data_IF_254411741324
#
_entry.id   IF_254411741324
#
_cell.length_a   1.000
_cell.length_b   1.000
_cell.length_c   1.000
_cell.angle_alpha   90.00
_cell.angle_beta   90.00
_cell.angle_gamma   90.00
#
_symmetry.space_group_name_H-M   'P 1'
#
loop_
_entity.id
_entity.type
_entity.pdbx_description
1 polymer ?
#
# COMPACT_ATOMS: atom_id res chain seq x y z
N UNK A 1 12.86 -2.55 -4.00
CA UNK A 1 11.50 -2.54 -4.58
C UNK A 1 12.08 -1.18 -5.08
N UNK A 2 12.51 0.08 -4.60
CA UNK A 2 12.28 0.94 -5.34
C UNK A 2 13.71 1.57 -6.69
N UNK A 3 14.49 0.19 -6.70
CA UNK A 3 15.27 0.19 -7.90
C UNK A 3 14.01 -0.21 -8.79
N UNK A 4 13.26 -1.32 -9.04
CA UNK A 4 12.57 -1.79 -9.84
C UNK A 4 11.64 -0.63 -10.45
N UNK A 5 11.32 0.43 -9.46
CA UNK A 5 10.17 1.49 -9.81
C UNK A 5 11.17 2.47 -10.44
N UNK A 6 12.37 3.07 -10.40
CA UNK A 6 13.35 3.88 -10.60
C UNK A 6 13.79 3.37 -11.93
N UNK A 7 13.90 1.99 -12.60
CA UNK A 7 14.25 1.46 -13.72
C UNK A 7 12.71 1.59 -14.82
N UNK A 8 11.30 1.22 -14.12
CA UNK A 8 10.41 1.41 -15.06
C UNK A 8 10.30 2.58 -15.40
N UNK A 9 10.46 3.73 -15.15
CA UNK A 9 10.53 5.12 -15.11
C UNK A 9 11.68 5.92 -15.89
N UNK A 10 12.86 5.60 -15.79
CA UNK A 10 14.29 5.90 -16.23
C UNK A 10 14.26 5.44 -18.10
N UNK A 11 13.61 4.27 -18.13
CA UNK A 11 13.94 3.52 -19.19
C UNK A 11 12.45 3.56 -20.22
N UNK A 12 11.10 4.76 -19.64
CA UNK A 12 9.71 4.93 -20.00
C UNK A 12 9.86 6.49 -20.44
N UNK A 13 8.42 6.71 -21.76
CA UNK A 13 8.44 7.94 -22.24
C UNK A 13 7.76 8.27 -21.39
N UNK A 14 7.38 9.46 -21.27
CA UNK A 14 6.68 10.36 -20.20
C UNK A 14 5.21 10.60 -21.28
N UNK A 15 4.28 10.85 -20.85
CA UNK A 15 2.95 10.79 -21.58
C UNK A 15 2.22 11.87 -21.14
N UNK A 16 2.81 12.74 -19.81
CA UNK A 16 2.05 14.16 -19.37
C UNK A 16 1.68 14.06 -18.07
N UNK A 17 1.10 14.71 -17.47
CA UNK A 17 0.35 14.85 -16.05
C UNK A 17 -0.81 14.66 -16.43
N UNK A 18 -1.98 13.91 -14.79
CA UNK A 18 -2.90 13.51 -15.38
C UNK A 18 -3.82 13.90 -14.03
N UNK A 19 -5.08 14.42 -13.54
CA UNK A 19 -5.89 14.31 -12.84
C UNK A 19 -6.38 13.11 -12.79
N UNK A 20 -6.32 12.10 -11.41
CA UNK A 20 -6.88 10.97 -10.91
C UNK A 20 -7.73 10.66 -12.11
N UNK A 21 -8.95 10.78 -12.06
CA UNK A 21 -10.30 11.01 -12.68
C UNK A 21 -9.96 10.58 -14.27
N UNK A 22 -9.19 11.56 -15.15
CA UNK A 22 -8.77 11.70 -16.78
C UNK A 22 -7.70 10.72 -17.18
N UNK A 23 -6.73 10.34 -15.60
CA UNK A 23 -5.26 9.18 -15.84
C UNK A 23 -5.93 8.28 -15.99
N UNK A 24 -7.05 7.34 -15.22
CA UNK A 24 -8.35 6.11 -15.44
C UNK A 24 -8.66 5.60 -16.74
N UNK A 25 -9.10 7.24 -17.61
CA UNK A 25 -10.05 6.99 -18.71
C UNK A 25 -9.17 6.78 -19.76
N UNK A 26 -7.54 7.84 -19.74
CA UNK A 26 -7.00 7.89 -20.15
C UNK A 26 -6.24 6.19 -20.72
N UNK A 27 -5.54 5.37 -19.37
CA UNK A 27 -5.11 4.49 -19.61
C UNK A 27 -6.18 3.50 -20.46
N UNK A 28 -7.29 3.31 -19.55
CA UNK A 28 -8.17 2.03 -20.18
C UNK A 28 -8.46 2.68 -22.08
N UNK A 29 -8.85 3.56 -22.46
CA UNK A 29 -8.87 4.21 -23.71
C UNK A 29 -7.86 3.83 -24.66
N UNK A 30 -7.05 3.65 -24.01
CA UNK A 30 -5.62 3.82 -24.94
C UNK A 30 -4.85 2.33 -24.30
N UNK A 31 -5.50 1.16 -23.47
CA UNK A 31 -4.71 0.53 -23.64
C UNK A 31 -3.61 0.21 -22.95
N UNK A 32 -2.96 0.87 -22.60
CA UNK A 32 -1.85 1.02 -22.16
C UNK A 32 -1.22 -0.11 -20.90
N UNK A 33 0.18 -0.33 -20.98
CA UNK A 33 1.30 -0.77 -20.03
C UNK A 33 1.32 0.77 -19.41
N UNK A 34 1.84 1.03 -18.16
CA UNK A 34 1.86 2.24 -17.81
C UNK A 34 2.36 1.91 -16.47
N UNK A 35 3.51 3.51 -15.72
CA UNK A 35 3.39 3.31 -14.20
C UNK A 35 3.02 5.25 -14.11
N UNK A 36 2.02 5.29 -13.33
CA UNK A 36 1.85 6.48 -12.94
C UNK A 36 2.52 7.27 -11.26
N UNK A 37 2.94 8.50 -10.93
CA UNK A 37 3.57 8.24 -10.05
C UNK A 37 3.18 9.98 -9.67
N UNK A 38 2.67 9.81 -8.14
CA UNK A 38 2.41 11.64 -7.23
C UNK A 38 3.63 11.41 -6.26
N UNK A 39 4.38 12.54 -6.26
CA UNK A 39 5.25 12.71 -5.20
C UNK A 39 4.52 13.72 -4.71
N UNK A 40 4.50 13.93 -3.45
CA UNK A 40 4.21 14.87 -2.78
C UNK A 40 4.46 15.37 -1.36
N UNK A 41 4.21 16.33 -0.54
CA UNK A 41 4.78 16.07 0.62
C UNK A 41 4.68 14.83 1.87
N UNK A 42 4.14 14.29 1.76
CA UNK A 42 4.14 12.78 2.21
C UNK A 42 4.40 12.02 1.81
N UNK A 43 5.12 11.67 0.99
CA UNK A 43 5.75 10.38 -0.19
C UNK A 43 5.55 10.34 -1.46
N UNK A 44 5.51 9.62 -1.52
CA UNK A 44 5.36 9.22 -3.52
C UNK A 44 4.36 7.71 -3.62
N UNK A 45 3.59 8.06 -4.41
CA UNK A 45 2.57 6.81 -4.77
C UNK A 45 2.76 6.55 -6.01
N UNK A 46 2.68 5.43 -6.21
CA UNK A 46 3.32 4.63 -7.87
C UNK A 46 1.87 3.70 -7.47
N UNK A 47 1.28 3.61 -8.99
CA UNK A 47 -0.14 3.10 -9.71
C UNK A 47 0.94 2.45 -11.10
N UNK A 48 0.79 1.06 -10.99
CA UNK A 48 0.98 -0.05 -11.77
C UNK A 48 -0.11 -0.31 -13.02
N UNK A 49 -0.26 0.01 -14.58
CA UNK A 49 -1.15 -0.53 -15.31
C UNK A 49 -0.53 -1.13 -16.08
N UNK A 50 -1.74 -2.22 -16.53
CA UNK A 50 -1.02 -3.68 -16.84
C UNK A 50 -2.52 -3.77 -17.99
N UNK A 51 -2.05 -3.68 -19.51
CA UNK A 51 -3.36 -3.66 -20.07
C UNK A 51 -4.71 -2.98 -19.70
N UNK A 52 -4.08 -1.46 -19.65
CA UNK A 52 -5.52 -0.52 -19.62
C UNK A 52 -5.83 -0.81 -17.98
N UNK A 53 -5.72 -1.40 -17.22
CA UNK A 53 -6.05 -1.61 -15.81
C UNK A 53 -5.14 -1.56 -15.12
N UNK A 54 -5.28 -0.89 -14.05
CA UNK A 54 -5.01 -0.76 -12.89
C UNK A 54 -4.70 -2.29 -11.77
N UNK A 55 -3.50 -2.67 -11.81
CA UNK A 55 -2.99 -3.56 -11.67
C UNK A 55 -2.37 -4.25 -10.33
N UNK A 56 -1.24 -2.78 -9.98
CA UNK A 56 -0.78 -2.47 -8.78
C UNK A 56 -1.03 -0.95 -8.19
N UNK A 57 -0.48 -1.23 -6.70
CA UNK A 57 -0.48 0.02 -6.11
C UNK A 57 0.86 -0.21 -5.03
N UNK A 58 1.90 0.93 -5.20
CA UNK A 58 2.61 0.94 -3.91
C UNK A 58 2.96 2.55 -3.23
N UNK A 59 3.27 2.73 -2.22
CA UNK A 59 3.07 3.99 -1.50
C UNK A 59 4.73 3.92 -0.92
N UNK A 60 5.65 4.88 -1.18
CA UNK A 60 6.20 5.22 -0.17
C UNK A 60 6.51 6.31 0.78
N UNK A 61 6.89 6.18 1.80
CA UNK A 61 6.68 7.45 2.96
C UNK A 61 7.83 7.00 4.39
N UNK A 62 7.64 8.41 4.93
CA UNK A 62 8.16 7.63 6.33
C UNK A 62 7.93 6.75 7.13
N UNK A 63 6.99 6.33 7.22
CA UNK A 63 6.36 4.92 7.60
C UNK A 63 6.19 3.68 7.18
N UNK A 64 7.58 3.63 5.74
CA UNK A 64 7.73 2.47 5.05
C UNK A 64 7.03 2.68 3.68
N UNK A 65 6.59 1.41 3.34
CA UNK A 65 5.89 1.15 1.87
C UNK A 65 4.86 0.51 2.26
N UNK A 66 3.75 0.64 1.57
CA UNK A 66 2.25 0.40 1.63
C UNK A 66 2.17 -0.61 0.07
N UNK A 67 1.29 -1.54 -0.10
CA UNK A 67 1.44 -2.14 -1.57
C UNK A 67 0.06 -2.66 -1.79
N UNK A 68 -0.68 -2.49 -2.72
CA UNK A 68 -1.57 -3.20 -3.22
C UNK A 68 -3.01 -2.32 -2.51
N UNK A 69 -3.90 -2.90 -2.17
CA UNK A 69 -5.19 -2.56 -1.77
C UNK A 69 -5.03 -1.87 -0.64
N UNK A 70 -3.72 -1.46 0.39
CA UNK A 70 -4.10 -0.51 1.41
C UNK A 70 -3.35 0.75 1.16
N UNK A 71 -2.73 0.87 -0.18
CA UNK A 71 -2.49 2.03 -0.59
C UNK A 71 -3.81 3.17 -1.28
N UNK A 72 -4.50 1.97 -1.94
CA UNK A 72 -6.02 2.51 -2.66
C UNK A 72 -6.17 3.16 -1.47
N UNK A 73 -6.30 2.62 -0.29
CA UNK A 73 -7.81 3.39 0.66
C UNK A 73 -7.04 4.33 1.34
N UNK A 74 -5.96 4.56 1.08
CA UNK A 74 -5.14 5.91 1.62
C UNK A 74 -4.72 7.29 0.45
N UNK A 75 -5.55 6.80 -0.78
CA UNK A 75 -5.14 7.35 -1.87
C UNK A 75 -6.03 8.67 -2.03
N UNK A 76 -4.78 9.89 -2.34
CA UNK A 76 -5.47 11.09 -2.41
C UNK A 76 -6.21 11.28 -3.79
N UNK A 77 -7.53 10.85 -4.44
CA UNK A 77 -7.96 11.18 -5.23
C UNK A 77 -8.11 12.32 -6.38
N UNK A 78 -7.85 13.61 -5.59
CA UNK A 78 -7.85 14.85 -5.94
C UNK A 78 -6.24 15.16 -6.77
N UNK A 79 -5.27 14.77 -6.24
CA UNK A 79 -3.73 14.86 -7.13
C UNK A 79 -3.95 14.31 -8.39
N UNK A 80 -2.43 15.10 -9.08
CA UNK A 80 -2.23 14.92 -10.42
C UNK A 80 -1.10 13.89 -10.65
N UNK A 81 -1.28 13.19 -11.67
CA UNK A 81 0.16 12.29 -11.46
C UNK A 81 0.99 11.82 -12.60
N UNK A 82 2.12 11.96 -12.84
CA UNK A 82 2.89 11.77 -14.58
C UNK A 82 2.73 10.80 -14.52
N UNK A 83 2.49 10.38 -15.82
CA UNK A 83 2.22 9.13 -16.87
C UNK A 83 3.80 8.74 -17.40
N UNK A 84 3.55 7.29 -17.28
CA UNK A 84 5.19 6.78 -17.80
C UNK A 84 4.58 5.52 -18.50
N UNK A 85 4.82 5.15 -19.97
CA UNK A 85 4.77 3.65 -20.96
C UNK A 85 5.71 2.79 -20.13
N UNK A 86 5.49 1.76 -20.19
CA UNK A 86 5.90 0.43 -19.46
C UNK A 86 6.21 -0.66 -20.44
N UNK A 87 7.15 -0.76 -20.46
CA UNK A 87 7.14 -2.64 -21.04
C UNK A 87 6.53 -3.90 -20.45
N UNK A 88 5.86 -4.43 -21.00
CA UNK A 88 4.13 -4.85 -20.48
C UNK A 88 4.94 -6.19 -19.52
N UNK A 89 6.52 -7.54 -19.62
CA UNK A 89 6.87 -7.56 -18.81
C UNK A 89 7.05 -7.01 -17.64
N UNK A 90 7.25 -5.23 -17.46
CA UNK A 90 8.15 -5.24 -16.39
C UNK A 90 6.74 -4.44 -15.58
N UNK A 91 5.66 -3.81 -16.36
CA UNK A 91 4.12 -3.54 -15.63
C UNK A 91 3.90 -5.14 -14.94
N UNK A 92 4.24 -6.14 -15.98
CA UNK A 92 3.72 -7.45 -14.76
C UNK A 92 4.46 -7.80 -13.85
N UNK A 93 5.48 -7.74 -14.16
CA UNK A 93 6.27 -7.82 -12.39
C UNK A 93 6.42 -7.17 -11.47
N UNK A 94 5.57 -5.51 -11.85
CA UNK A 94 5.66 -4.64 -10.76
C UNK A 94 4.18 -5.00 -9.96
N UNK A 95 3.40 -5.20 -11.07
CA UNK A 95 1.91 -5.66 -10.57
C UNK A 95 2.07 -6.89 -9.57
N UNK A 96 2.84 -7.95 -9.99
CA UNK A 96 2.28 -9.51 -9.09
C UNK A 96 3.17 -8.92 -7.75
N UNK A 97 3.90 -7.95 -7.20
CA UNK A 97 4.35 -7.51 -6.62
C UNK A 97 3.67 -6.62 -5.80
N UNK A 98 3.33 -5.90 -6.01
CA UNK A 98 1.90 -4.48 -5.85
C UNK A 98 0.49 -4.46 -5.62
N UNK A 99 -0.37 -5.81 -6.01
CA UNK A 99 -1.36 -6.45 -6.38
C UNK A 99 -2.21 -5.78 -5.91
N UNK A 100 -3.35 -5.26 -6.74
CA UNK A 100 -4.53 -4.66 -6.42
C UNK A 100 -5.68 -5.66 -6.72
N UNK A 101 -6.09 -6.46 -5.41
CA UNK A 101 -7.57 -7.22 -5.54
C UNK A 101 -8.54 -6.47 -5.46
N UNK A 102 -8.59 -5.57 -4.70
CA UNK A 102 -9.69 -4.91 -4.57
C UNK A 102 -10.28 -3.59 -5.65
N UNK A 103 -10.58 -3.61 -6.74
CA UNK A 103 -10.32 -2.91 -7.77
C UNK A 103 -11.56 -1.74 -7.39
N UNK A 104 -13.10 -1.91 -6.47
CA UNK A 104 -14.02 -1.24 -6.58
C UNK A 104 -13.87 -0.05 -5.60
N UNK A 105 -12.72 0.03 -5.09
CA UNK A 105 -11.71 1.50 -4.54
C UNK A 105 -11.57 2.33 -5.40
N UNK A 106 -10.73 2.16 -6.58
CA UNK A 106 -10.28 2.63 -7.60
C UNK A 106 -11.17 3.97 -8.60
N UNK A 107 -12.55 3.10 -9.13
CA UNK A 107 -13.07 4.30 -9.32
C UNK A 107 -14.33 5.14 -8.45
N UNK A 108 -14.38 6.60 -8.68
CA UNK A 108 -15.25 7.19 -7.73
C UNK A 108 -16.44 6.63 -8.00
N UNK A 109 -17.72 6.02 -7.30
CA UNK A 109 -18.56 5.09 -7.29
C UNK A 109 -19.55 6.73 -7.48
N UNK A 110 -20.42 6.67 -9.05
CA UNK A 110 -21.56 7.11 -8.83
C UNK A 110 -22.48 6.48 -8.30
N UNK A 111 -23.13 7.35 -6.98
CA UNK A 111 -23.93 7.27 -6.00
C UNK A 111 -25.19 6.21 -6.10
N UNK A 112 -25.35 5.00 -5.96
CA UNK A 112 -26.30 4.25 -5.25
C UNK A 112 -26.99 4.60 -3.80
N UNK A 113 -27.89 4.90 -3.67
CA UNK A 113 -27.95 5.72 -2.24
C UNK A 113 -28.54 4.50 -1.32
N UNK A 114 -28.15 3.29 -1.67
CA UNK A 114 -28.33 2.38 -0.68
C UNK A 114 -27.00 1.84 0.30
N UNK A 115 -26.42 2.71 0.66
CA UNK A 115 -25.36 2.61 1.65
C UNK A 115 -26.09 2.72 2.76
N UNK A 116 -26.55 1.98 3.05
CA UNK A 116 -27.37 1.62 4.93
C UNK A 116 -26.26 2.28 5.64
N UNK A 117 -26.12 2.82 6.70
CA UNK A 117 -25.56 3.34 7.26
C UNK A 117 -24.74 2.69 7.86
N UNK A 118 -23.34 2.79 6.63
CA UNK A 118 -21.82 3.13 7.62
C UNK A 118 -21.88 4.09 8.85
N UNK A 119 -22.39 3.58 9.91
CA UNK A 119 -21.86 4.33 11.10
C UNK A 119 -20.81 4.93 11.55
N UNK A 120 -20.73 6.23 10.90
CA UNK A 120 -18.89 7.13 11.14
C UNK A 120 -18.40 6.38 11.68
N UNK A 121 -17.07 6.64 10.28
CA UNK A 121 -15.83 6.39 10.16
C UNK A 121 -15.26 7.51 11.21
N UNK A 122 -15.61 7.58 12.69
CA UNK A 122 -15.26 8.64 13.41
C UNK A 122 -13.62 8.72 14.08
N UNK A 123 -12.71 7.81 13.25
CA UNK A 123 -11.29 7.76 13.84
C UNK A 123 -10.79 7.24 12.19
N UNK A 124 -9.99 8.46 11.47
CA UNK A 124 -9.39 8.87 10.40
C UNK A 124 -8.10 6.99 10.34
N UNK A 125 -8.00 6.45 9.56
CA UNK A 125 -7.32 5.14 8.68
C UNK A 125 -5.94 6.12 9.22
N UNK A 126 -4.87 5.25 10.21
CA UNK A 126 -3.85 5.54 10.23
C UNK A 126 -2.75 4.68 9.91
N UNK A 127 -1.56 4.99 10.03
CA UNK A 127 -0.44 4.39 9.28
C UNK A 127 0.85 4.17 10.03
N UNK A 128 0.67 2.91 10.37
CA UNK A 128 1.98 2.08 11.42
C UNK A 128 2.97 1.26 10.77
N UNK A 129 3.94 1.76 11.07
CA UNK A 129 5.40 1.25 10.93
C UNK A 129 5.67 0.31 12.36
N UNK A 130 5.86 -1.23 11.49
CA UNK A 130 6.50 -1.92 12.58
C UNK A 130 7.92 -2.02 12.43
N UNK A 131 8.94 -1.72 13.42
CA UNK A 131 10.48 -2.34 12.97
C UNK A 131 10.59 -3.88 13.84
N UNK A 132 10.63 -4.91 13.39
CA UNK A 132 11.15 -5.92 14.08
C UNK A 132 12.79 -6.30 14.71
N UNK A 133 12.83 -6.15 15.70
CA UNK A 133 15.06 -6.59 15.80
C UNK A 133 15.05 -7.03 17.04
N UNK A 134 15.95 -8.04 16.65
CA UNK A 134 16.69 -9.06 17.00
C UNK A 134 18.15 -9.08 17.01
N UNK A 135 18.47 -9.33 18.70
CA UNK A 135 20.04 -8.90 18.81
C UNK A 135 20.55 -7.79 18.00
N UNK A 136 19.80 -6.55 18.88
CA UNK A 136 20.21 -5.83 17.93
C UNK A 136 20.46 -5.43 16.20
N UNK A 137 19.94 -6.23 15.41
CA UNK A 137 19.64 -6.27 14.18
C UNK A 137 18.36 -6.07 13.63
N UNK A 138 18.02 -5.55 12.60
CA UNK A 138 16.88 -5.78 11.91
C UNK A 138 16.84 -7.31 11.57
N UNK A 139 15.08 -7.50 11.58
CA UNK A 139 14.89 -8.91 11.51
C UNK A 139 13.95 -9.15 9.64
N UNK A 140 14.69 -9.49 9.12
CA UNK A 140 13.74 -9.50 7.79
C UNK A 140 13.51 -10.53 7.55
N UNK A 141 12.17 -10.34 6.81
CA UNK A 141 11.68 -11.28 6.10
C UNK A 141 10.56 -12.30 6.89
N UNK A 142 9.69 -11.79 7.90
CA UNK A 142 9.24 -12.27 9.20
C UNK A 142 8.07 -11.79 8.91
N UNK A 143 7.48 -12.65 9.21
CA UNK A 143 5.79 -12.33 8.93
C UNK A 143 5.40 -11.47 10.49
N UNK A 144 4.64 -10.40 10.26
CA UNK A 144 4.16 -9.63 11.38
C UNK A 144 2.20 -9.24 10.61
N UNK A 145 1.59 -10.16 11.94
CA UNK A 145 -0.14 -10.56 12.01
C UNK A 145 -0.76 -9.62 12.50
N UNK A 146 -1.46 -8.76 12.29
CA UNK A 146 -2.56 -7.68 12.80
C UNK A 146 -3.93 -8.23 13.29
N UNK A 147 -4.33 -8.54 14.26
CA UNK A 147 -5.72 -9.09 14.34
C UNK A 147 -6.59 -8.53 15.44
N UNK A 148 -8.04 -7.51 15.37
CA UNK A 148 -8.73 -6.62 15.83
C UNK A 148 -10.42 -7.72 16.35
N UNK A 149 -9.87 -7.95 17.45
CA UNK A 149 -11.17 -8.63 17.61
C UNK A 149 -11.24 -9.75 17.33
N UNK A 150 -12.23 -10.60 16.73
CA UNK A 150 -12.66 -11.39 16.12
C UNK A 150 -12.80 -11.64 14.46
N UNK A 151 -11.90 -10.11 13.85
CA UNK A 151 -11.78 -10.04 12.65
C UNK A 151 -10.94 -11.06 12.02
N UNK A 152 -10.80 -10.93 10.42
CA UNK A 152 -9.00 -11.84 9.70
C UNK A 152 -8.35 -11.26 10.17
N UNK A 153 -6.66 -11.89 10.75
CA UNK A 153 -6.38 -10.77 10.60
C UNK A 153 -5.62 -10.38 9.43
N UNK A 154 -4.72 -9.21 9.58
CA UNK A 154 -3.96 -8.52 8.19
C UNK A 154 -2.82 -8.77 8.37
N UNK A 155 -2.00 -8.77 7.60
CA UNK A 155 -0.03 -9.43 7.40
C UNK A 155 0.52 -8.94 6.56
N UNK A 156 2.19 -8.60 6.68
CA UNK A 156 3.06 -7.79 6.11
C UNK A 156 4.25 -8.84 6.42
N UNK A 157 5.32 -8.57 5.83
CA UNK A 157 6.69 -9.20 5.80
C UNK A 157 7.11 -7.83 5.84
N UNK A 158 8.23 -8.01 6.88
CA UNK A 158 9.67 -7.29 7.34
C UNK A 158 10.43 -7.22 6.05
N UNK A 159 11.07 -5.90 5.43
CA UNK A 159 11.65 -5.35 4.70
C UNK A 159 13.06 -5.66 5.33
N UNK A 160 14.67 -5.50 4.32
CA UNK A 160 15.69 -5.83 4.81
C UNK A 160 15.94 -4.68 5.94
N UNK A 161 15.49 -3.65 6.25
CA UNK A 161 15.32 -2.91 6.96
C UNK A 161 14.49 -3.19 8.51
N UNK A 162 14.04 -4.09 8.76
CA UNK A 162 12.87 -4.89 9.23
C UNK A 162 11.64 -4.01 9.35
N UNK A 163 11.40 -3.64 8.69
CA UNK A 163 10.10 -2.51 8.94
C UNK A 163 9.45 -3.35 7.84
N UNK A 164 7.67 -3.28 8.18
CA UNK A 164 6.51 -3.56 7.63
C UNK A 164 5.88 -2.22 7.96
N UNK A 165 4.65 -2.36 6.80
CA UNK A 165 3.66 -1.10 6.98
C UNK A 165 2.06 -1.46 7.07
N UNK A 166 1.08 -0.99 7.78
CA UNK A 166 0.04 -0.91 7.90
C UNK A 166 -0.98 0.24 7.88
N UNK A 167 -1.82 0.15 7.16
CA UNK A 167 -3.30 1.06 7.57
C UNK A 167 -4.39 0.41 8.57
N UNK A 168 -4.30 0.96 9.37
CA UNK A 168 -5.05 0.33 10.63
C UNK A 168 -5.87 2.01 11.13
N UNK A 169 -7.31 1.28 12.05
CA UNK A 169 -7.85 1.82 12.90
C UNK A 169 -7.53 2.27 14.51
N UNK A 170 -7.40 3.09 14.85
CA UNK A 170 -7.36 3.37 16.41
C UNK A 170 -8.16 2.10 17.06
N UNK A 171 -7.63 1.50 18.19
CA UNK A 171 -7.99 0.38 18.88
C UNK A 171 -6.70 -0.70 19.66
N UNK A 172 -7.26 -1.54 20.07
CA UNK A 172 -6.55 -2.53 20.67
C UNK A 172 -6.40 -4.21 19.58
N UNK A 173 -5.35 -4.35 19.52
CA UNK A 173 -4.88 -5.53 18.21
C UNK A 173 -4.18 -6.35 19.03
N UNK A 174 -3.83 -7.87 18.66
CA UNK A 174 -2.96 -8.72 19.05
C UNK A 174 -2.02 -8.90 17.69
N UNK A 175 -0.68 -8.18 17.84
CA UNK A 175 0.40 -8.26 16.94
C UNK A 175 1.10 -9.69 17.45
N UNK A 176 1.10 -10.50 15.82
CA UNK A 176 2.00 -11.87 16.11
C UNK A 176 2.95 -11.51 15.05
N UNK A 177 4.34 -12.01 15.47
CA UNK A 177 5.44 -12.46 14.60
C UNK A 177 5.40 -13.25 14.57
N UNK A 178 5.60 -13.86 13.65
CA UNK A 178 5.99 -15.63 13.14
C UNK A 178 7.62 -15.36 12.70
N UNK A 179 8.52 -15.61 13.22
CA UNK A 179 10.29 -15.63 13.07
C UNK A 179 10.32 -16.99 12.27
N UNK A 180 9.66 -17.99 12.50
CA UNK A 180 9.43 -19.11 12.11
C UNK A 180 8.75 -20.49 12.07
N UNK A 181 8.67 -21.79 11.97
CA UNK A 181 7.36 -22.59 12.19
C UNK A 181 7.00 -22.64 13.49
N UNK A 182 8.03 -22.75 14.20
CA UNK A 182 8.11 -23.29 15.64
C UNK A 182 8.07 -22.15 16.71
N UNK A 183 8.47 -21.00 16.40
CA UNK A 183 8.57 -19.41 17.09
C UNK A 183 7.70 -18.42 16.72
N UNK A 184 6.77 -17.98 18.14
CA UNK A 184 5.57 -17.06 17.48
C UNK A 184 5.77 -16.01 18.47
N UNK A 185 5.66 -15.01 18.20
CA UNK A 185 5.64 -14.03 19.90
C UNK A 185 4.59 -12.63 19.58
N UNK A 186 4.09 -12.90 20.64
CA UNK A 186 2.73 -12.21 20.71
C UNK A 186 2.23 -11.33 21.16
N UNK A 187 2.24 -9.45 21.38
CA UNK A 187 1.81 -8.58 21.74
C UNK A 187 0.90 -8.22 21.79
N UNK A 188 0.42 -7.42 22.96
CA UNK A 188 -0.91 -6.63 22.78
C UNK A 188 -0.89 -5.17 22.38
N UNK A 189 -1.06 -4.67 21.09
CA UNK A 189 -0.71 -3.15 21.06
C UNK A 189 -1.91 -2.27 21.19
N UNK A 190 -1.53 -1.22 21.61
CA UNK A 190 -3.12 0.04 21.31
C UNK A 190 -2.61 0.97 20.82
N UNK A 191 -3.51 1.00 19.32
CA UNK A 191 -3.65 2.54 18.46
C UNK A 191 -4.56 2.80 18.74
N UNK A 192 -3.75 4.83 19.14
CA UNK A 192 -4.51 5.94 19.29
C UNK A 192 -5.17 6.64 18.18
N UNK A 193 -5.27 6.01 17.05
CA UNK A 193 -5.86 6.18 15.82
C UNK A 193 -4.86 7.59 14.89
N UNK A 194 -3.78 7.29 15.37
CA UNK A 194 -2.65 8.14 14.70
C UNK A 194 -1.41 7.44 14.18
N UNK A 195 -0.85 7.86 12.77
CA UNK A 195 0.08 7.52 12.63
C UNK A 195 1.17 7.42 13.47
N UNK A 196 2.19 5.88 13.53
CA UNK A 196 3.04 5.94 14.79
C UNK A 196 4.18 4.70 14.20
N UNK A 197 5.52 4.46 14.51
CA UNK A 197 6.92 3.85 14.71
C UNK A 197 6.22 3.08 15.78
N UNK A 198 6.65 1.96 15.57
CA UNK A 198 6.37 0.50 17.02
C UNK A 198 7.87 0.10 16.95
N UNK A 199 8.50 -0.66 17.27
CA UNK A 199 9.49 -1.05 17.50
C UNK A 199 9.38 -2.38 18.64
N UNK A 200 9.48 -3.69 17.91
CA UNK A 200 9.42 -4.56 18.75
C UNK A 200 10.88 -5.55 18.65
N UNK A 201 10.95 -5.22 19.99
CA UNK A 201 12.24 -6.45 19.98
C UNK A 201 11.79 -7.63 20.74
N UNK A 202 12.87 -8.59 19.45
CA UNK A 202 12.66 -10.12 19.94
C UNK A 202 13.80 -10.83 21.17
#
# INVERSE_FOLDING_TARGET
>A
MAELFEKAITNSKYLGDFEYGKLLDYIDDKNLNAVATNDNKKGSIILIFVDGEAAGAAQIDDYGMLYGDKVIYSLDKSGTFKLYTTEKNLADSLAARTRIFDKKYLKPEKFSSDLQDIKSFSTKPSKIKFIVIKDEKPLTGVKVILKKDNAPGTYDYTSFDGSCGFVLQGGDYLCTIIENEETEHSYHIKLEGKSTEITIKL
#
